data_IF_164063183055
#
_entry.id   IF_164063183055
#
_cell.length_a   1.000
_cell.length_b   1.000
_cell.length_c   1.000
_cell.angle_alpha   90.00
_cell.angle_beta   90.00
_cell.angle_gamma   90.00
#
_symmetry.space_group_name_H-M   'P 1'
#
loop_
_entity.id
_entity.type
_entity.pdbx_description
1 polymer ?
#
# COMPACT_ATOMS: atom_id res chain seq x y z
N UNK A 1 -47.17 -4.64 -19.51
CA UNK A 1 -45.81 -3.32 -19.38
C UNK A 1 -44.34 -3.99 -19.23
N UNK A 2 -43.79 -3.49 -20.22
CA UNK A 2 -42.34 -3.99 -20.63
C UNK A 2 -41.55 -3.53 -18.83
N UNK A 3 -41.05 -4.69 -18.33
CA UNK A 3 -40.02 -4.32 -17.30
C UNK A 3 -39.07 -3.59 -17.68
N UNK A 4 -38.67 -2.17 -16.89
CA UNK A 4 -37.91 -1.54 -17.26
C UNK A 4 -36.46 -1.50 -15.50
N UNK A 5 -35.32 -2.05 -16.07
CA UNK A 5 -34.55 -1.93 -15.27
C UNK A 5 -33.97 -0.55 -14.82
N UNK A 6 -34.42 0.53 -15.25
CA UNK A 6 -33.84 1.86 -14.99
C UNK A 6 -32.30 2.08 -13.97
N UNK A 7 -31.87 1.43 -15.18
CA UNK A 7 -29.75 1.14 -14.93
C UNK A 7 -29.35 0.52 -13.36
N UNK A 8 -30.58 -0.12 -13.10
CA UNK A 8 -30.28 -1.12 -11.74
C UNK A 8 -29.11 -2.24 -12.42
N UNK A 9 -28.34 -2.68 -11.78
CA UNK A 9 -27.23 -3.64 -12.13
C UNK A 9 -27.41 -5.10 -11.13
N UNK A 10 -27.63 -5.99 -11.82
CA UNK A 10 -28.02 -7.24 -11.45
C UNK A 10 -26.95 -8.07 -10.50
N UNK A 11 -27.26 -8.22 -9.11
CA UNK A 11 -26.57 -8.89 -7.54
C UNK A 11 -26.81 -10.59 -8.25
N UNK A 12 -27.43 -11.04 -8.86
CA UNK A 12 -27.71 -12.79 -8.91
C UNK A 12 -28.14 -12.84 -10.23
N UNK A 13 -28.47 -13.95 -10.38
CA UNK A 13 -29.37 -14.49 -11.51
C UNK A 13 -30.52 -15.11 -11.58
N UNK A 14 -31.35 -15.33 -12.36
CA UNK A 14 -33.04 -15.88 -12.95
C UNK A 14 -32.69 -17.83 -13.29
N UNK A 15 -32.68 -18.73 -12.36
CA UNK A 15 -32.52 -19.94 -12.94
C UNK A 15 -34.00 -20.33 -12.36
N UNK A 16 -34.74 -20.95 -13.41
CA UNK A 16 -36.24 -21.84 -13.22
C UNK A 16 -37.13 -21.00 -12.40
N UNK A 17 -37.10 -19.63 -13.04
CA UNK A 17 -37.71 -18.77 -12.78
C UNK A 17 -37.79 -18.00 -11.46
N UNK A 18 -36.65 -18.45 -10.50
CA UNK A 18 -36.31 -17.70 -9.05
C UNK A 18 -35.23 -17.12 -9.21
N UNK A 19 -35.07 -16.44 -8.74
CA UNK A 19 -34.02 -15.72 -8.48
C UNK A 19 -32.79 -15.43 -7.66
N UNK A 20 -31.42 -16.24 -8.14
CA UNK A 20 -30.98 -16.36 -6.64
C UNK A 20 -29.59 -15.62 -6.61
N UNK A 21 -29.38 -14.65 -5.51
CA UNK A 21 -28.59 -13.55 -5.16
C UNK A 21 -27.07 -14.44 -5.03
N UNK A 22 -26.05 -13.76 -5.20
CA UNK A 22 -24.33 -13.99 -5.45
C UNK A 22 -23.65 -13.18 -4.51
N UNK A 23 -23.93 -13.71 -3.29
CA UNK A 23 -22.87 -12.52 -2.33
C UNK A 23 -22.06 -11.84 -2.83
N UNK A 24 -20.82 -12.47 -3.43
CA UNK A 24 -19.74 -12.01 -4.29
C UNK A 24 -20.27 -10.59 -5.30
N UNK A 25 -21.33 -10.35 -5.58
CA UNK A 25 -22.16 -9.42 -6.75
C UNK A 25 -22.83 -8.39 -5.68
N UNK A 26 -22.59 -8.91 -4.41
CA UNK A 26 -22.91 -7.50 -3.55
C UNK A 26 -21.86 -6.50 -2.89
N UNK A 27 -21.56 -5.63 -3.65
CA UNK A 27 -20.98 -4.37 -3.04
C UNK A 27 -20.68 -4.01 -1.50
N UNK A 28 -19.44 -4.47 -1.14
CA UNK A 28 -19.25 -4.26 0.67
C UNK A 28 -18.73 -2.84 0.81
N UNK A 29 -19.32 -2.19 1.71
CA UNK A 29 -18.93 -0.78 2.13
C UNK A 29 -17.79 -1.19 3.26
N UNK A 30 -16.34 -1.05 2.75
CA UNK A 30 -15.76 -1.07 4.01
C UNK A 30 -15.90 0.75 4.68
N UNK A 31 -16.03 0.54 5.83
CA UNK A 31 -16.33 2.14 6.57
C UNK A 31 -15.45 2.14 7.82
N UNK A 32 -14.00 2.64 7.82
CA UNK A 32 -13.03 2.55 9.10
C UNK A 32 -14.14 3.55 10.24
N UNK A 33 -13.58 3.20 11.54
CA UNK A 33 -14.00 4.17 12.33
C UNK A 33 -12.95 5.41 12.46
N UNK A 34 -14.00 6.38 12.69
CA UNK A 34 -13.46 7.90 12.55
C UNK A 34 -13.63 8.35 14.63
N UNK A 35 -13.32 7.69 14.94
CA UNK A 35 -12.69 8.33 16.50
C UNK A 35 -11.74 8.98 16.43
N UNK A 36 -11.46 9.83 16.97
CA UNK A 36 -10.08 10.61 17.35
C UNK A 36 -9.79 11.15 15.84
N UNK A 37 -10.85 11.09 14.63
CA UNK A 37 -10.01 11.83 13.17
C UNK A 37 -10.08 13.39 13.14
N UNK A 38 -9.00 13.40 13.23
CA UNK A 38 -8.60 15.21 13.34
C UNK A 38 -8.78 15.81 12.07
N UNK A 39 -9.01 15.57 10.79
CA UNK A 39 -9.19 16.01 9.22
C UNK A 39 -11.13 16.28 9.76
N UNK A 40 -11.12 17.72 9.23
CA UNK A 40 -12.52 18.11 8.83
C UNK A 40 -12.92 18.25 7.28
N UNK A 41 -14.42 18.41 7.26
CA UNK A 41 -14.74 18.54 5.88
C UNK A 41 -14.18 19.87 4.68
N UNK A 42 -13.78 21.01 5.41
CA UNK A 42 -13.55 22.50 5.49
C UNK A 42 -11.91 22.52 5.81
N UNK A 43 -11.17 23.33 5.14
CA UNK A 43 -9.92 23.80 5.35
C UNK A 43 -10.15 25.29 5.85
N UNK A 44 -9.18 25.96 6.58
CA UNK A 44 -9.38 26.99 6.67
C UNK A 44 -8.49 28.18 6.03
N UNK A 45 -9.30 29.29 5.78
CA UNK A 45 -9.05 30.32 4.44
C UNK A 45 -7.17 31.14 5.42
N UNK A 46 -6.87 30.28 6.89
CA UNK A 46 -5.15 31.09 6.45
C UNK A 46 -4.14 29.82 6.36
N UNK A 47 -4.68 29.00 5.88
CA UNK A 47 -3.54 28.02 5.31
C UNK A 47 -2.83 28.39 3.79
N UNK A 48 -1.68 28.06 4.15
CA UNK A 48 -0.45 28.92 3.02
C UNK A 48 -0.92 28.01 1.85
N UNK A 49 -0.72 29.08 0.79
CA UNK A 49 -0.90 28.81 -0.77
C UNK A 49 -0.02 27.87 -0.97
N UNK A 50 -0.36 26.54 -1.29
CA UNK A 50 0.66 25.54 -2.01
C UNK A 50 0.44 25.53 -3.51
N UNK A 51 1.69 24.78 -4.27
CA UNK A 51 1.54 24.89 -5.69
C UNK A 51 1.88 23.25 -5.54
N UNK A 52 0.57 22.71 -6.40
CA UNK A 52 0.79 21.10 -6.65
C UNK A 52 1.11 21.05 -7.62
N UNK A 53 2.79 20.34 -7.87
CA UNK A 53 3.52 19.38 -9.01
C UNK A 53 2.15 18.33 -9.56
N UNK A 54 2.34 17.89 -10.59
CA UNK A 54 2.12 16.58 -11.08
C UNK A 54 2.12 15.51 -10.17
N UNK A 55 1.80 14.29 -9.72
CA UNK A 55 2.36 13.32 -9.29
C UNK A 55 2.38 12.05 -10.03
N UNK A 56 3.86 11.87 -10.59
CA UNK A 56 4.16 11.23 -11.55
C UNK A 56 4.44 9.95 -10.46
N UNK A 57 4.82 8.61 -11.61
CA UNK A 57 5.20 7.45 -10.42
C UNK A 57 6.84 7.90 -10.63
N UNK A 58 7.73 8.47 -11.36
CA UNK A 58 9.19 8.99 -11.19
C UNK A 58 9.46 9.68 -9.49
N UNK A 59 8.22 10.59 -8.88
CA UNK A 59 8.38 10.92 -8.03
C UNK A 59 7.90 9.76 -6.38
N UNK A 60 7.41 8.86 -6.76
CA UNK A 60 6.72 7.27 -6.06
C UNK A 60 8.12 6.89 -6.17
N UNK A 61 8.88 6.60 -7.06
CA UNK A 61 10.11 5.95 -6.94
C UNK A 61 10.87 6.53 -6.36
N UNK A 62 11.24 7.82 -6.30
CA UNK A 62 12.78 8.78 -5.43
C UNK A 62 12.02 8.68 -4.11
N UNK A 63 10.97 8.74 -3.70
CA UNK A 63 10.55 8.97 -2.07
C UNK A 63 10.06 7.41 -1.63
N UNK A 64 9.74 6.46 -2.47
CA UNK A 64 9.17 5.14 -1.81
C UNK A 64 10.30 4.16 -1.54
N UNK A 65 11.79 4.11 -2.71
CA UNK A 65 11.98 3.11 -2.70
C UNK A 65 13.58 3.14 -2.31
N UNK A 66 13.65 4.68 -2.13
CA UNK A 66 15.27 4.68 -1.56
C UNK A 66 15.31 4.59 -0.27
N UNK A 67 14.50 4.55 0.47
CA UNK A 67 14.30 4.07 2.06
C UNK A 67 14.61 2.87 2.24
N UNK A 68 14.48 2.08 1.05
CA UNK A 68 14.46 0.16 1.34
C UNK A 68 15.88 0.33 0.82
N UNK A 69 16.83 1.04 0.08
CA UNK A 69 18.41 1.37 0.03
C UNK A 69 19.28 1.20 1.59
N UNK A 70 18.89 2.06 2.12
CA UNK A 70 19.01 2.33 3.82
C UNK A 70 18.92 1.11 4.66
N UNK A 71 18.87 0.32 4.66
CA UNK A 71 18.29 -1.31 5.57
C UNK A 71 19.20 -2.24 4.87
N UNK A 72 19.60 -2.62 3.32
CA UNK A 72 20.28 -3.11 3.06
C UNK A 72 21.85 -2.59 3.17
N UNK A 73 21.77 -1.64 2.80
CA UNK A 73 23.07 -0.89 3.12
C UNK A 73 24.09 -1.39 4.87
N UNK A 74 22.86 -1.45 5.67
CA UNK A 74 22.94 -1.70 7.05
C UNK A 74 23.74 -3.07 7.40
N UNK A 75 22.71 -4.23 6.84
CA UNK A 75 23.09 -5.39 6.79
C UNK A 75 24.17 -6.08 6.19
N UNK A 76 24.56 -5.37 4.86
CA UNK A 76 26.12 -5.66 4.32
C UNK A 76 27.25 -5.65 5.20
N UNK A 77 27.26 -4.09 6.06
CA UNK A 77 28.31 -3.67 6.90
C UNK A 77 28.27 -4.56 8.41
N UNK A 78 27.46 -5.08 8.19
CA UNK A 78 27.29 -5.85 10.03
C UNK A 78 28.12 -7.53 9.21
N UNK A 79 27.49 -7.82 8.02
CA UNK A 79 28.42 -9.21 7.65
C UNK A 79 30.06 -9.09 7.52
N UNK A 80 30.29 -7.80 6.93
CA UNK A 80 31.51 -7.39 6.88
C UNK A 80 32.00 -7.43 8.67
N UNK A 81 31.78 -7.03 9.43
CA UNK A 81 32.28 -6.81 10.90
C UNK A 81 32.16 -7.93 11.16
N UNK A 82 31.31 -8.93 11.43
CA UNK A 82 31.29 -10.33 11.88
C UNK A 82 31.98 -11.75 11.27
N UNK A 83 33.08 -11.50 9.49
CA UNK A 83 33.51 -11.82 9.20
C UNK A 83 35.33 -11.12 8.88
N UNK A 84 35.05 -9.99 9.43
CA UNK A 84 36.44 -9.40 9.79
C UNK A 84 37.32 -10.48 11.27
N UNK A 85 36.61 -11.00 12.04
CA UNK A 85 37.39 -11.41 13.18
C UNK A 85 37.80 -12.81 13.30
N UNK A 86 37.08 -13.56 12.22
CA UNK A 86 37.59 -15.50 12.41
C UNK A 86 38.56 -16.23 11.70
N UNK A 87 38.96 -14.98 10.57
CA UNK A 87 40.17 -15.58 9.81
C UNK A 87 41.53 -15.36 10.00
N UNK A 88 41.74 -15.11 11.33
CA UNK A 88 43.75 -14.73 11.39
C UNK A 88 44.41 -15.09 12.05
N UNK A 89 43.80 -16.99 12.52
CA UNK A 89 44.51 -17.45 13.65
C UNK A 89 44.98 -18.86 12.85
N UNK A 90 45.15 -19.17 11.73
CA UNK A 90 45.44 -20.23 10.89
C UNK A 90 46.66 -20.22 9.98
N UNK A 91 47.76 -19.14 9.80
CA UNK A 91 48.75 -18.53 8.92
C UNK A 91 50.11 -18.40 9.92
N UNK A 92 49.85 -18.68 11.08
CA UNK A 92 51.01 -18.53 12.01
C UNK A 92 51.82 -19.78 12.32
N UNK A 93 51.91 -21.05 11.62
CA UNK A 93 52.45 -22.16 12.37
C UNK A 93 53.51 -22.63 11.37
N UNK A 94 53.43 -21.77 9.75
CA UNK A 94 54.64 -21.95 9.46
C UNK A 94 55.39 -21.77 8.49
N UNK A 95 56.13 -21.02 9.64
CA UNK A 95 57.17 -20.67 9.16
C UNK A 95 58.77 -20.42 10.65
#
# INVERSE_FOLDING_TARGET
>A
MPIDKRGVRDVGVTVDGKFIEIPEKIPELIVPNLEGCKLKPYVSYKAPDVVQSEFTMDLIGDDFFNDCELLSLSLERLLLVLLDDDELELLDVQR
#
